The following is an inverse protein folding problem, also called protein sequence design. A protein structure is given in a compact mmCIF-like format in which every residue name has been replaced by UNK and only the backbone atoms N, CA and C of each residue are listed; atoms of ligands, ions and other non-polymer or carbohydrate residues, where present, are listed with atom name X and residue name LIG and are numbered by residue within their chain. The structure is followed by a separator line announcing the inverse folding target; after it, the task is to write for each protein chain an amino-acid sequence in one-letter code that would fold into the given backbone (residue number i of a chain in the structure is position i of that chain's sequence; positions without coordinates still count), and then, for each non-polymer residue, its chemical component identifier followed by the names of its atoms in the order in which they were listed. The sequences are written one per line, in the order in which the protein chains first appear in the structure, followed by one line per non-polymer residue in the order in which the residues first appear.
data_IF_561946719149
#
_entry.id   IF_561946719149
#
_cell.length_a   1.000
_cell.length_b   1.000
_cell.length_c   1.000
_cell.angle_alpha   90.00
_cell.angle_beta   90.00
_cell.angle_gamma   90.00
#
_symmetry.space_group_name_H-M   'P 1'
#
loop_
_entity.id
_entity.type
_entity.pdbx_description
1 polymer ?
#
# COMPACT_ATOMS: atom_id res chain seq x y z
N UNK A 1 6.22 1.58 18.66
CA UNK A 1 5.83 0.75 17.75
C UNK A 1 6.90 1.08 16.62
N UNK A 2 7.99 0.37 16.26
CA UNK A 2 8.80 0.47 14.80
C UNK A 2 8.04 -0.01 13.53
N UNK A 3 7.51 0.52 12.60
CA UNK A 3 7.40 0.45 11.30
C UNK A 3 7.21 -1.02 10.48
N UNK A 4 8.21 -1.84 11.09
CA UNK A 4 8.70 -3.00 10.93
C UNK A 4 7.86 -3.77 11.37
N UNK A 5 7.73 -3.66 13.09
CA UNK A 5 6.89 -4.63 14.06
C UNK A 5 5.40 -4.38 13.62
N UNK A 6 5.05 -3.32 13.00
CA UNK A 6 3.31 -3.22 12.62
C UNK A 6 3.46 -3.84 11.72
N UNK A 7 4.54 -4.07 9.90
CA UNK A 7 4.67 -4.70 9.08
C UNK A 7 4.58 -6.08 8.96
N UNK A 8 5.20 -6.89 9.61
CA UNK A 8 5.34 -8.30 10.71
C UNK A 8 3.93 -8.61 11.33
N UNK A 9 3.07 -8.57 12.20
CA UNK A 9 2.60 -8.49 12.45
C UNK A 9 0.93 -8.07 11.73
N UNK A 10 1.28 -7.19 11.03
CA UNK A 10 -0.08 -7.31 9.71
C UNK A 10 0.08 -8.22 8.69
N UNK A 11 1.47 -9.08 8.58
CA UNK A 11 1.59 -9.47 7.57
C UNK A 11 1.03 -11.10 7.97
N UNK A 12 0.95 -10.94 9.63
CA UNK A 12 0.81 -12.63 10.00
C UNK A 12 -1.00 -12.60 10.20
N UNK A 13 -1.49 -11.67 9.99
CA UNK A 13 -3.21 -11.19 9.92
C UNK A 13 -3.64 -10.79 11.11
N UNK A 14 -2.44 -9.74 11.96
CA UNK A 14 -3.19 -8.71 12.65
C UNK A 14 -3.99 -7.52 12.32
N UNK A 15 -4.93 -6.77 12.19
CA UNK A 15 -5.91 -6.12 11.69
C UNK A 15 -5.41 -5.03 12.49
N UNK A 16 -5.12 -5.14 14.05
CA UNK A 16 -4.76 -3.75 14.67
C UNK A 16 -3.37 -3.33 14.15
N UNK A 17 -2.63 -4.29 13.75
CA UNK A 17 -0.95 -3.46 13.39
C UNK A 17 -1.26 -3.00 11.69
N UNK A 18 -2.57 -3.69 10.94
CA UNK A 18 -2.19 -2.98 9.53
C UNK A 18 -3.45 -1.42 9.64
N UNK A 19 -4.01 -1.65 10.94
CA UNK A 19 -4.83 -0.46 11.18
C UNK A 19 -3.58 1.04 11.42
N UNK A 20 -2.86 0.44 12.38
CA UNK A 20 -1.84 1.35 13.33
C UNK A 20 -0.98 1.60 11.90
N UNK A 21 -0.50 0.32 10.98
CA UNK A 21 0.51 0.84 9.42
C UNK A 21 0.02 1.76 8.54
N UNK A 22 -1.78 1.36 8.47
CA UNK A 22 -2.19 2.58 7.34
C UNK A 22 -1.44 4.22 7.11
N UNK A 23 -1.47 5.05 8.67
CA UNK A 23 -1.57 5.89 8.71
C UNK A 23 0.15 6.20 8.21
N UNK A 24 0.69 5.10 8.64
CA UNK A 24 2.21 5.39 8.54
C UNK A 24 2.84 5.53 6.93
N UNK A 25 1.96 4.27 6.57
CA UNK A 25 2.00 4.73 4.61
C UNK A 25 1.32 5.07 3.86
N UNK A 26 0.05 5.73 4.05
CA UNK A 26 -0.89 6.47 3.35
C UNK A 26 -0.12 7.41 2.72
N UNK A 27 0.67 8.17 3.53
CA UNK A 27 1.16 9.31 2.56
C UNK A 27 2.36 9.04 1.78
N UNK A 28 2.93 8.24 2.01
CA UNK A 28 4.04 7.28 1.17
C UNK A 28 3.05 6.89 -0.05
N UNK A 29 2.12 6.02 -0.27
CA UNK A 29 1.78 5.44 -0.78
C UNK A 29 0.30 6.50 -1.49
N UNK A 30 0.05 7.42 -1.15
CA UNK A 30 -0.65 8.82 -1.63
C UNK A 30 0.49 9.64 -2.38
N UNK A 31 1.51 9.66 -2.64
CA UNK A 31 2.60 10.44 -3.18
C UNK A 31 2.74 9.64 -4.63
N UNK A 32 3.09 8.06 -4.66
CA UNK A 32 3.55 7.00 -4.97
C UNK A 32 2.19 7.37 -6.56
N UNK A 33 0.86 7.18 -6.24
CA UNK A 33 -0.08 7.50 -6.42
C UNK A 33 -0.19 8.54 -7.51
N UNK A 34 -0.34 9.84 -6.88
CA UNK A 34 -0.55 10.89 -7.62
C UNK A 34 0.99 11.30 -8.55
N UNK A 35 2.22 10.03 -8.43
CA UNK A 35 3.33 10.30 -9.39
C UNK A 35 2.89 9.40 -10.61
N UNK A 36 2.08 8.51 -10.31
CA UNK A 36 1.91 7.65 -11.39
C UNK A 36 0.36 8.22 -11.74
N UNK A 37 -0.55 8.62 -11.26
CA UNK A 37 -1.93 9.10 -12.37
C UNK A 37 -1.09 10.72 -12.96
N UNK A 38 -0.68 11.07 -12.74
CA UNK A 38 0.45 12.45 -13.49
C UNK A 38 0.87 11.87 -14.88
N UNK A 39 1.40 10.27 -14.49
CA UNK A 39 1.61 10.23 -15.84
C UNK A 39 0.95 9.25 -16.86
N UNK A 40 -1.08 9.85 -16.87
CA UNK A 40 -1.70 8.91 -17.27
C UNK A 40 -2.34 10.17 -17.81
N UNK A 41 -3.27 9.96 -18.89
CA UNK A 41 -3.92 10.68 -20.11
C UNK A 41 -5.21 11.57 -19.04
N UNK A 42 -5.05 12.99 -18.93
CA UNK A 42 -6.02 14.00 -18.60
C UNK A 42 -7.54 13.36 -18.67
N UNK A 43 -8.28 12.10 -18.11
CA UNK A 43 -9.71 11.60 -17.98
C UNK A 43 -10.11 10.79 -17.29
N UNK A 44 -8.69 10.24 -16.14
CA UNK A 44 -9.71 9.30 -15.07
C UNK A 44 -10.15 9.85 -14.01
N UNK A 45 -11.51 9.28 -13.57
CA UNK A 45 -12.12 9.48 -12.45
C UNK A 45 -11.77 8.82 -11.49
N UNK A 46 -10.35 8.31 -11.35
CA UNK A 46 -9.61 7.73 -10.30
C UNK A 46 -8.45 8.20 -9.76
N UNK A 47 -8.94 8.56 -8.34
CA UNK A 47 -8.63 9.56 -7.32
C UNK A 47 -7.24 8.29 -6.63
N UNK A 48 -6.44 9.22 -6.06
CA UNK A 48 -5.14 8.70 -5.67
C UNK A 48 -5.61 8.13 -4.18
N UNK A 49 -6.35 8.89 -3.74
CA UNK A 49 -7.14 8.06 -2.33
C UNK A 49 -7.91 6.54 -3.04
N UNK A 50 -8.59 6.25 -4.29
CA UNK A 50 -9.08 5.27 -4.45
C UNK A 50 -7.96 3.93 -5.03
N UNK A 51 -7.01 4.79 -5.90
CA UNK A 51 -5.82 3.99 -5.83
C UNK A 51 -5.13 3.38 -4.78
N UNK A 52 -4.86 4.06 -3.57
CA UNK A 52 -4.51 3.56 -2.18
C UNK A 52 -4.81 2.70 -1.22
N UNK A 53 -6.26 3.00 -1.46
CA UNK A 53 -7.08 1.99 -0.79
C UNK A 53 -7.19 0.59 -1.13
N UNK A 54 -7.66 0.55 -2.79
CA UNK A 54 -7.27 -0.51 -3.71
C UNK A 54 -5.88 -1.50 -3.42
N UNK A 55 -4.85 -0.97 -3.40
CA UNK A 55 -3.44 -0.84 -2.83
C UNK A 55 -3.49 -1.72 -1.75
N UNK A 56 -3.67 -1.24 -0.81
CA UNK A 56 -4.03 -1.50 0.71
C UNK A 56 -4.64 -2.86 0.53
N UNK A 57 -5.91 -2.80 0.13
CA UNK A 57 -6.48 -4.46 0.15
C UNK A 57 -5.99 -5.33 -0.58
N UNK A 58 -5.39 -5.15 -1.30
CA UNK A 58 -4.25 -6.30 -2.70
C UNK A 58 -3.26 -6.77 -1.07
N UNK A 59 -2.98 -6.05 -0.51
CA UNK A 59 -1.44 -5.45 0.66
C UNK A 59 -2.24 -6.12 2.37
N UNK A 60 -3.37 -6.27 2.39
CA UNK A 60 -3.60 -7.04 3.75
C UNK A 60 -4.21 -8.07 3.00
N UNK A 61 -4.72 -8.47 1.87
CA UNK A 61 -5.46 -9.92 1.90
C UNK A 61 -4.34 -11.35 2.15
N UNK A 62 -4.69 -12.46 2.41
CA UNK A 62 -4.01 -13.76 2.93
C UNK A 62 -2.83 -13.59 2.12
N UNK A 63 -1.82 -13.95 2.08
CA UNK A 63 -1.02 -13.69 1.21
C UNK A 63 0.37 -15.09 2.14
N UNK A 64 0.52 -15.55 1.33
CA UNK A 64 1.52 -17.46 1.45
C UNK A 64 2.73 -16.52 2.24
N UNK A 65 3.50 -15.51 1.72
CA UNK A 65 4.61 -15.09 2.02
C UNK A 65 4.77 -13.96 2.98
N UNK A 66 5.19 -13.88 4.20
CA UNK A 66 5.12 -12.48 5.01
C UNK A 66 6.30 -11.79 4.33
N UNK A 67 6.02 -10.46 4.93
CA UNK A 67 6.63 -9.28 4.43
C UNK A 67 7.66 -8.93 5.13
N UNK A 68 8.94 -9.70 4.17
CA UNK A 68 10.40 -9.27 4.53
C UNK A 68 10.63 -8.47 5.74
N UNK A 69 10.52 -7.43 4.69
CA UNK A 69 11.02 -5.77 5.25
C UNK A 69 9.89 -4.64 4.73
N UNK A 70 10.30 -3.64 5.25
CA UNK A 70 9.38 -2.06 4.85
C UNK A 70 9.84 -2.32 3.33
N UNK A 71 11.06 -2.32 2.89
CA UNK A 71 11.46 -1.74 1.19
C UNK A 71 10.45 -3.07 0.63
N UNK A 72 10.37 -4.44 0.72
CA UNK A 72 9.41 -5.28 0.50
C UNK A 72 7.86 -4.85 -0.06
N UNK A 73 7.47 -4.52 1.41
CA UNK A 73 5.96 -4.00 1.07
C UNK A 73 5.62 -2.34 0.26
N UNK A 74 6.95 -1.75 0.43
CA UNK A 74 6.80 -0.27 -0.66
C UNK A 74 6.49 -0.72 -1.55
N UNK A 75 7.62 -1.46 -2.44
CA UNK A 75 7.74 -1.82 -3.70
C UNK A 75 6.27 -2.90 -3.66
N UNK A 76 5.98 -3.81 -3.60
CA UNK A 76 4.84 -4.38 -3.89
C UNK A 76 3.39 -3.37 -3.76
N UNK A 77 4.07 -2.19 -2.90
CA UNK A 77 2.40 -1.57 -3.37
C UNK A 77 2.58 -0.47 -4.29
N UNK A 78 3.68 -0.13 -4.85
CA UNK A 78 4.41 0.30 -5.66
C UNK A 78 3.20 -0.15 -7.21
N UNK A 79 3.69 -1.78 -7.00
CA UNK A 79 3.48 -2.22 -7.92
C UNK A 79 2.12 -2.71 -8.27
N UNK A 80 1.32 -2.98 -6.99
CA UNK A 80 0.00 -2.91 -7.13
C UNK A 80 -0.69 -1.74 -7.53
N UNK A 81 -0.23 -0.60 -7.22
CA UNK A 81 -0.75 0.64 -7.54
C UNK A 81 -0.16 0.92 -9.41
N UNK A 82 0.99 0.49 -10.14
CA UNK A 82 0.89 -0.10 -11.14
C UNK A 82 0.41 -0.38 -11.97
N UNK A 83 -0.28 -1.69 -11.34
CA UNK A 83 -1.16 -2.27 -12.26
C UNK A 83 -2.82 -1.92 -12.45
N UNK A 84 -2.92 -1.15 -11.37
CA UNK A 84 -4.08 -0.38 -11.24
C UNK A 84 -4.46 0.70 -12.40
N UNK A 85 -2.98 1.22 -12.52
CA UNK A 85 -2.90 2.14 -13.68
C UNK A 85 -2.55 1.60 -15.08
#
# INVERSE_FOLDING_TARGET
MDATQLLIAASAGDKAAADDLLPLVYEQLRKAAQLGLSREASGHTLTATALVHEAYLKLVGPRELPWANRAHFYAAAAEAMRRIL
#
